data_IF_649841529206
#
_entry.id   IF_649841529206
#
_cell.length_a   1.000
_cell.length_b   1.000
_cell.length_c   1.000
_cell.angle_alpha   90.00
_cell.angle_beta   90.00
_cell.angle_gamma   90.00
#
_symmetry.space_group_name_H-M   'P 1'
#
loop_
_entity.id
_entity.type
_entity.pdbx_description
1 polymer ?
#
# COMPACT_ATOMS: atom_id res chain seq x y z
N UNK A 1 7.03 -16.69 -3.02
CA UNK A 1 5.66 -16.61 -1.86
C UNK A 1 5.11 -15.53 -2.37
N UNK A 2 4.22 -15.50 -2.33
CA UNK A 2 2.85 -14.41 -2.62
C UNK A 2 2.92 -13.58 -1.50
N UNK A 3 3.53 -12.31 -2.14
CA UNK A 3 3.84 -11.07 -1.10
C UNK A 3 2.49 -10.17 -0.77
N UNK A 4 2.03 -9.78 0.65
CA UNK A 4 1.17 -9.14 0.97
C UNK A 4 1.61 -7.32 1.04
N UNK A 5 0.40 -6.53 0.49
CA UNK A 5 0.31 -5.46 0.30
C UNK A 5 -0.71 -4.86 1.22
N UNK A 6 -0.64 -4.26 1.84
CA UNK A 6 -2.04 -3.60 2.62
C UNK A 6 -2.02 -2.08 2.37
N UNK A 7 -3.36 -1.92 1.78
CA UNK A 7 -3.58 -0.39 1.41
C UNK A 7 -4.76 0.17 2.47
N UNK A 8 -4.39 1.24 2.97
CA UNK A 8 -4.64 1.69 3.97
C UNK A 8 -5.91 3.12 4.21
N UNK A 9 -7.36 3.18 3.30
CA UNK A 9 -7.65 4.36 3.18
C UNK A 9 -8.22 4.81 4.69
N UNK A 10 -8.47 6.51 4.50
CA UNK A 10 -8.59 7.02 5.69
C UNK A 10 -9.84 7.87 5.63
N UNK A 11 -10.52 8.34 4.36
CA UNK A 11 -11.47 9.12 3.62
C UNK A 11 -12.22 8.84 2.45
N UNK A 12 -12.47 7.73 1.94
CA UNK A 12 -13.54 7.18 1.56
C UNK A 12 -13.07 6.04 0.48
N UNK A 13 -14.27 4.41 0.31
CA UNK A 13 -14.02 3.54 0.34
C UNK A 13 -13.41 3.77 -1.92
N UNK A 14 -14.38 5.04 -2.41
CA UNK A 14 -14.32 4.95 -4.10
C UNK A 14 -12.14 5.40 -4.48
N UNK A 15 -11.70 6.02 -3.81
CA UNK A 15 -10.39 6.26 -4.28
C UNK A 15 -9.64 4.72 -3.66
N UNK A 16 -9.82 4.18 -2.81
CA UNK A 16 -9.00 3.09 -2.31
C UNK A 16 -9.38 1.82 -3.70
N UNK A 17 -10.25 1.71 -4.19
CA UNK A 17 -10.54 0.60 -5.27
C UNK A 17 -9.39 0.76 -6.20
N UNK A 18 -9.22 2.26 -6.90
CA UNK A 18 -8.65 2.14 -8.01
C UNK A 18 -6.98 2.29 -7.60
N UNK A 19 -6.60 2.63 -6.22
CA UNK A 19 -4.99 1.95 -6.25
C UNK A 19 -4.92 1.05 -5.96
N UNK A 20 -5.92 0.30 -5.34
CA UNK A 20 -6.01 -1.70 -5.24
C UNK A 20 -5.80 -2.19 -6.75
N UNK A 21 -6.29 -1.51 -7.51
CA UNK A 21 -6.39 -1.86 -9.03
C UNK A 21 -5.51 -1.44 -10.00
N UNK A 22 -4.28 -0.40 -9.74
CA UNK A 22 -3.21 -0.19 -10.20
C UNK A 22 -2.48 -0.62 -9.76
N UNK A 23 -2.11 -0.87 -8.93
CA UNK A 23 -1.27 -1.62 -7.63
C UNK A 23 -0.81 -3.10 -8.45
N UNK A 24 -2.37 -3.92 -8.34
CA UNK A 24 -2.25 -5.13 -8.98
C UNK A 24 -1.54 -5.37 -10.12
N UNK A 25 -2.52 -4.27 -11.28
CA UNK A 25 -1.82 -4.38 -12.49
C UNK A 25 -0.60 -4.06 -12.64
N UNK A 26 0.08 -3.28 -11.98
CA UNK A 26 1.39 -3.43 -12.18
C UNK A 26 2.27 -4.36 -11.53
N UNK A 27 1.81 -4.83 -10.35
CA UNK A 27 2.56 -5.98 -9.86
C UNK A 27 2.43 -7.15 -10.91
N UNK A 28 1.21 -7.43 -11.62
CA UNK A 28 0.75 -8.40 -12.40
C UNK A 28 1.73 -8.17 -14.02
N UNK A 29 1.98 -6.77 -14.59
CA UNK A 29 2.48 -6.78 -15.65
C UNK A 29 4.19 -7.15 -15.24
N UNK A 30 4.38 -6.91 -13.97
CA UNK A 30 6.14 -6.98 -13.20
C UNK A 30 6.04 -8.72 -12.92
N UNK A 31 5.25 -9.60 -13.09
CA UNK A 31 5.08 -10.83 -12.84
C UNK A 31 5.08 -11.64 -11.61
N UNK A 32 4.49 -10.62 -10.41
CA UNK A 32 5.17 -10.33 -8.92
C UNK A 32 4.14 -11.30 -8.80
N UNK A 33 3.77 -11.91 -7.66
CA UNK A 33 2.15 -12.35 -7.28
C UNK A 33 2.18 -12.37 -6.00
N UNK A 34 1.42 -10.61 -5.98
CA UNK A 34 1.37 -9.56 -5.04
C UNK A 34 -0.52 -10.15 -4.57
N UNK A 35 -0.95 -9.99 -3.01
CA UNK A 35 -2.14 -9.84 -2.38
C UNK A 35 -2.12 -8.62 -1.58
N UNK A 36 -3.21 -7.76 -2.95
CA UNK A 36 -3.71 -6.73 -2.00
C UNK A 36 -4.83 -6.31 -1.10
N UNK A 37 -4.90 -6.27 0.02
CA UNK A 37 -5.49 -6.18 1.32
C UNK A 37 -5.75 -4.60 1.59
N UNK A 38 -6.96 -4.52 1.59
CA UNK A 38 -7.73 -2.98 1.97
C UNK A 38 -8.12 -3.07 3.27
N UNK A 39 -7.73 -2.30 3.76
CA UNK A 39 -8.26 -2.08 5.71
C UNK A 39 -7.86 -0.54 5.84
N UNK A 40 -8.61 -0.38 6.98
CA UNK A 40 -8.83 1.08 8.07
C UNK A 40 -7.58 0.93 9.12
N UNK A 41 -7.61 2.38 8.67
CA UNK A 41 -6.07 3.30 9.58
C UNK A 41 -5.86 2.38 11.03
N UNK A 42 -6.99 2.31 11.76
CA UNK A 42 -7.51 1.71 13.09
C UNK A 42 -7.36 -0.15 13.10
N UNK A 43 -7.13 -0.46 12.57
CA UNK A 43 -6.84 -1.62 11.84
C UNK A 43 -5.57 -2.13 11.63
N UNK A 44 -4.69 -1.20 10.98
CA UNK A 44 -3.14 -0.77 10.73
C UNK A 44 -2.02 -1.93 11.24
N UNK A 45 -2.53 -1.93 12.54
CA UNK A 45 -1.25 -2.48 13.51
C UNK A 45 -2.27 -4.01 14.22
N UNK A 46 -2.78 -4.08 13.25
CA UNK A 46 -3.32 -5.99 13.56
C UNK A 46 -2.68 -6.69 12.05
N UNK A 47 -2.69 -5.72 11.04
CA UNK A 47 -2.46 -6.25 9.62
C UNK A 47 -0.88 -6.18 9.60
N UNK A 48 -0.09 -5.13 10.28
CA UNK A 48 1.58 -4.48 9.22
C UNK A 48 2.45 -5.71 9.86
N UNK A 49 2.05 -6.69 11.21
CA UNK A 49 2.70 -7.74 11.16
C UNK A 49 2.62 -8.95 10.64
N UNK A 50 1.44 -9.41 9.62
CA UNK A 50 1.28 -10.39 8.59
C UNK A 50 1.03 -10.16 6.91
N UNK A 51 1.89 -8.94 6.53
CA UNK A 51 1.92 -8.15 5.35
C UNK A 51 3.20 -7.79 5.49
N UNK A 52 4.05 -7.50 3.85
CA UNK A 52 4.94 -7.49 3.77
C UNK A 52 5.41 -5.71 3.57
N UNK A 53 4.35 -5.15 2.69
CA UNK A 53 4.37 -3.66 2.57
C UNK A 53 3.18 -3.17 2.88
N UNK A 54 2.99 -1.93 3.20
CA UNK A 54 1.77 -1.08 3.81
C UNK A 54 1.87 -0.08 2.94
N UNK A 55 0.30 0.25 2.52
CA UNK A 55 0.31 1.63 1.60
C UNK A 55 -0.53 2.40 2.45
N UNK A 56 -0.20 3.42 3.20
CA UNK A 56 -1.31 4.87 3.85
C UNK A 56 -1.67 5.40 2.69
N UNK A 57 -3.17 5.36 2.04
CA UNK A 57 -3.56 6.49 1.64
C UNK A 57 -4.32 7.65 2.43
N UNK A 58 -3.78 7.20 3.72
CA UNK A 58 -4.17 8.93 4.69
C UNK A 58 -2.84 9.59 5.26
N UNK A 59 -3.86 11.13 4.79
CA UNK A 59 -2.42 12.37 5.54
C UNK A 59 -2.38 11.70 7.13
N UNK A 60 -1.06 11.98 7.14
CA UNK A 60 -0.76 12.51 9.08
C UNK A 60 -1.25 10.74 9.55
N UNK A 61 -0.93 10.02 8.87
CA UNK A 61 -0.84 8.59 9.89
C UNK A 61 0.62 8.02 9.40
N UNK A 62 1.76 8.21 10.88
CA UNK A 62 2.55 7.78 10.89
C UNK A 62 2.58 6.48 12.00
N UNK A 63 3.46 5.23 11.89
CA UNK A 63 3.52 4.48 12.23
C UNK A 63 4.76 4.74 13.58
N UNK A 64 4.77 3.87 14.48
CA UNK A 64 5.21 3.57 15.54
C UNK A 64 6.68 2.89 14.91
N UNK A 65 7.85 3.57 15.56
CA UNK A 65 8.91 2.93 14.83
C UNK A 65 9.07 1.05 15.32
N UNK A 66 8.24 0.89 16.03
CA UNK A 66 8.04 -0.63 16.25
C UNK A 66 8.01 -1.49 15.23
N UNK A 67 6.90 -1.00 14.20
CA UNK A 67 6.43 -2.08 13.14
C UNK A 67 8.19 -1.81 11.98
N UNK A 68 8.71 -2.95 11.81
CA UNK A 68 9.72 -3.64 10.98
C UNK A 68 8.91 -3.09 9.34
N UNK A 69 7.81 -3.33 9.27
CA UNK A 69 7.15 -3.58 7.80
C UNK A 69 7.29 -1.72 7.10
N UNK A 70 8.00 -2.33 6.04
CA UNK A 70 8.16 -0.84 5.07
C UNK A 70 7.19 0.05 5.20
N UNK A 71 6.44 0.58 5.29
CA UNK A 71 5.50 1.75 4.89
C UNK A 71 5.97 2.63 3.67
N UNK A 72 4.84 2.50 3.04
CA UNK A 72 4.58 3.70 1.39
C UNK A 72 3.61 4.67 1.73
N UNK A 73 4.00 5.77 1.20
CA UNK A 73 2.88 7.21 1.31
C UNK A 73 2.12 7.16 0.41
N UNK A 74 0.75 6.33 0.19
CA UNK A 74 0.00 7.13 -0.06
C UNK A 74 -1.11 7.92 -0.99
N UNK A 75 -0.68 8.93 -0.60
CA UNK A 75 -0.64 10.09 -1.08
C UNK A 75 -0.59 10.60 -2.31
N UNK A 76 -0.02 10.11 -2.96
CA UNK A 76 0.53 10.03 -4.51
C UNK A 76 -0.41 9.37 -5.16
N UNK A 77 -1.62 8.71 -4.74
CA UNK A 77 -2.20 7.96 -5.18
C UNK A 77 -3.81 8.95 -5.01
N UNK A 78 -3.82 9.92 -4.03
CA UNK A 78 -4.96 10.71 -4.10
C UNK A 78 -4.57 11.83 -4.57
N UNK A 79 -3.78 12.86 -4.97
CA UNK A 79 -3.16 14.11 -5.64
C UNK A 79 -2.98 13.58 -7.16
N UNK A 80 -2.54 12.35 -7.45
CA UNK A 80 -2.28 11.68 -8.46
C UNK A 80 -1.13 12.33 -8.97
N UNK A 81 -0.37 13.09 -8.02
CA UNK A 81 1.26 13.25 -8.39
C UNK A 81 2.28 12.61 -7.95
N UNK A 82 3.07 11.62 -9.15
CA UNK A 82 4.12 10.72 -7.94
C UNK A 82 3.67 9.54 -8.07
N UNK A 83 2.18 8.77 -8.90
CA UNK A 83 1.46 7.99 -8.17
C UNK A 83 2.73 6.57 -9.28
N UNK A 84 3.33 6.74 -10.14
CA UNK A 84 4.36 5.97 -11.02
C UNK A 84 5.73 5.76 -9.72
N UNK A 85 6.09 7.23 -9.48
CA UNK A 85 7.42 6.73 -8.82
C UNK A 85 6.61 5.84 -7.17
N UNK A 86 5.91 5.77 -6.38
CA UNK A 86 5.25 5.24 -5.55
C UNK A 86 5.35 4.23 -5.58
N UNK A 87 4.77 3.54 -6.86
CA UNK A 87 4.56 2.26 -7.69
C UNK A 87 5.67 1.26 -8.06
N UNK A 88 6.72 2.38 -8.48
CA UNK A 88 8.36 1.60 -8.27
C UNK A 88 8.94 1.48 -7.09
N UNK A 89 8.82 2.36 -6.24
CA UNK A 89 9.55 2.26 -4.99
C UNK A 89 8.51 1.11 -4.33
N UNK A 90 7.42 0.59 -4.40
CA UNK A 90 6.49 -0.77 -4.00
C UNK A 90 7.42 -1.51 -4.15
N UNK A 91 7.28 -1.82 -5.88
CA UNK A 91 8.27 -3.12 -6.71
C UNK A 91 9.29 -2.99 -6.57
N UNK A 92 10.28 -1.94 -6.00
CA UNK A 92 11.52 -2.00 -5.35
C UNK A 92 11.83 -2.88 -3.99
N UNK A 93 10.75 -2.54 -3.09
CA UNK A 93 10.86 -3.28 -1.79
C UNK A 93 9.90 -4.79 -1.81
N UNK A 94 9.39 -5.36 -2.90
CA UNK A 94 8.99 -6.27 -3.54
C UNK A 94 9.73 -7.30 -3.97
N UNK A 95 10.58 -7.30 -5.27
CA UNK A 95 11.64 -7.67 -5.85
C UNK A 95 13.04 -7.99 -4.83
#
# INVERSE_FOLDING_TARGET
MAKRVLVLCGNGVATSTVACKKIQDYMANANVRCEVIQAKIGELASYADKVDVIVLMAMGATLPDTVNTPLIKGLPFLTGMGLKETLEEIKKHLQ
#
